data_IF_191401914297
#
_entry.id   IF_191401914297
#
_cell.length_a   1.000
_cell.length_b   1.000
_cell.length_c   1.000
_cell.angle_alpha   90.00
_cell.angle_beta   90.00
_cell.angle_gamma   90.00
#
_symmetry.space_group_name_H-M   'P 1'
#
loop_
_entity.id
_entity.type
_entity.pdbx_description
1 polymer ?
#
# COMPACT_ATOMS: atom_id res chain seq x y z
N UNK A 1 -3.07 0.46 -23.45
CA UNK A 1 -2.84 0.92 -21.93
C UNK A 1 -2.00 0.18 -22.09
N UNK A 2 -0.39 0.75 -21.95
CA UNK A 2 0.36 -0.31 -21.14
C UNK A 2 0.26 -0.65 -19.65
N UNK A 3 0.32 -2.07 -19.38
CA UNK A 3 0.41 -2.76 -17.85
C UNK A 3 1.58 -1.47 -17.20
N UNK A 4 1.27 -1.67 -16.16
CA UNK A 4 1.89 -1.24 -15.17
C UNK A 4 2.08 -1.51 -13.85
N UNK A 5 3.10 -1.55 -13.08
CA UNK A 5 3.35 -2.12 -11.61
C UNK A 5 4.32 -0.75 -10.92
N UNK A 6 3.15 -0.47 -9.85
CA UNK A 6 4.36 0.68 -9.24
C UNK A 6 4.59 0.54 -7.57
N UNK A 7 5.75 -0.14 -7.09
CA UNK A 7 6.03 -0.39 -5.90
C UNK A 7 5.96 0.63 -5.02
N UNK A 8 4.49 0.80 -4.36
CA UNK A 8 4.48 1.70 -2.74
C UNK A 8 5.31 1.68 -1.32
N UNK A 9 5.75 0.17 -1.53
CA UNK A 9 6.75 0.26 -0.30
C UNK A 9 7.48 -0.89 -0.31
N UNK A 10 8.44 -0.89 0.02
CA UNK A 10 9.68 -2.07 -0.39
C UNK A 10 10.43 -2.64 1.34
N UNK A 11 9.62 -1.81 2.00
CA UNK A 11 10.57 -1.91 3.65
C UNK A 11 10.17 -3.06 4.20
N UNK A 12 9.51 -4.27 4.10
CA UNK A 12 8.96 -5.15 4.80
C UNK A 12 7.41 -4.94 5.73
N UNK A 13 7.89 -5.94 6.44
CA UNK A 13 6.55 -5.21 7.79
C UNK A 13 7.01 -4.27 8.50
N UNK A 14 8.12 -3.82 8.81
CA UNK A 14 8.35 -2.64 9.81
C UNK A 14 8.65 -1.78 9.14
N UNK A 15 9.04 -1.46 7.49
CA UNK A 15 9.61 -0.31 6.79
C UNK A 15 10.50 -0.18 7.66
N UNK A 16 11.43 1.18 6.79
CA UNK A 16 13.31 1.09 7.11
C UNK A 16 13.03 2.90 7.25
N UNK A 17 13.35 3.58 8.21
CA UNK A 17 13.98 3.07 9.35
C UNK A 17 12.92 2.42 10.29
N UNK A 18 13.62 1.39 11.31
CA UNK A 18 12.86 0.77 11.87
C UNK A 18 12.99 1.53 13.15
N UNK A 19 11.97 1.53 14.26
CA UNK A 19 11.74 2.12 15.10
C UNK A 19 12.85 1.62 16.29
N UNK A 20 13.39 2.88 16.77
CA UNK A 20 15.11 1.98 18.05
C UNK A 20 16.05 1.74 17.12
N UNK A 21 15.58 1.08 15.81
CA UNK A 21 17.35 0.63 15.26
C UNK A 21 18.26 2.12 14.88
N UNK A 22 19.13 1.42 15.16
CA UNK A 22 20.52 2.73 14.96
C UNK A 22 21.92 2.05 14.43
N UNK A 23 21.20 1.07 13.32
CA UNK A 23 22.50 0.47 12.56
C UNK A 23 22.57 1.41 11.35
N UNK A 24 23.17 1.52 10.26
CA UNK A 24 24.20 2.33 9.74
C UNK A 24 22.94 2.99 8.45
N UNK A 25 22.06 1.74 7.94
CA UNK A 25 20.77 2.06 7.29
C UNK A 25 20.04 2.77 7.89
N UNK A 26 19.60 2.37 9.20
CA UNK A 26 18.16 2.92 9.75
C UNK A 26 19.09 4.38 10.28
N UNK A 27 19.59 4.77 10.19
CA UNK A 27 20.14 6.32 10.45
C UNK A 27 21.07 7.08 9.14
N UNK A 28 20.69 6.23 8.09
CA UNK A 28 21.13 7.27 6.67
C UNK A 28 20.14 8.08 6.58
N UNK A 29 20.77 9.15 6.40
CA UNK A 29 19.92 10.56 5.38
C UNK A 29 19.93 9.78 3.93
N UNK A 30 19.85 9.15 3.32
CA UNK A 30 19.31 8.70 1.58
C UNK A 30 18.60 8.31 1.30
N UNK A 31 17.53 9.12 0.87
CA UNK A 31 16.35 8.77 0.26
C UNK A 31 15.82 6.96 -0.53
N UNK A 32 16.69 6.68 -0.20
CA UNK A 32 17.08 5.32 -0.94
C UNK A 32 16.74 4.70 0.28
N UNK A 33 16.94 4.94 1.40
CA UNK A 33 16.85 4.31 3.06
C UNK A 33 16.03 4.07 3.32
N UNK A 34 14.92 4.95 3.19
CA UNK A 34 13.56 5.29 3.32
C UNK A 34 12.28 4.67 3.03
N UNK A 35 11.86 3.68 3.45
CA UNK A 35 10.89 2.66 2.72
C UNK A 35 9.85 2.37 3.34
N UNK A 36 8.63 2.46 3.05
CA UNK A 36 7.05 1.95 3.51
C UNK A 36 7.17 0.81 3.39
N UNK A 37 5.91 0.50 4.38
CA UNK A 37 5.94 -0.81 4.44
C UNK A 37 5.18 -1.78 2.77
N UNK A 38 5.65 -2.76 2.69
CA UNK A 38 5.26 -3.68 1.61
C UNK A 38 3.57 -3.25 1.13
N UNK A 39 3.78 -3.03 -0.13
CA UNK A 39 2.46 -2.96 -0.89
C UNK A 39 2.74 -2.31 -2.25
N UNK A 40 1.83 -2.41 -3.55
CA UNK A 40 2.36 -2.16 -5.08
C UNK A 40 0.62 -1.75 -5.41
N UNK A 41 1.05 -1.31 -6.77
CA UNK A 41 -0.30 -0.61 -7.32
C UNK A 41 0.03 -1.25 -9.10
N UNK A 42 -1.07 -1.95 -9.22
CA UNK A 42 -1.05 -2.35 -10.98
C UNK A 42 -2.12 -1.82 -11.48
N UNK A 43 -1.86 -1.31 -12.49
CA UNK A 43 -2.39 -1.03 -14.07
C UNK A 43 -2.60 -1.70 -15.06
N UNK A 44 -3.71 -2.40 -15.46
CA UNK A 44 -3.40 -3.74 -16.38
C UNK A 44 -4.92 -4.11 -16.76
N UNK A 45 -4.88 -3.85 -18.27
CA UNK A 45 -5.99 -3.59 -19.21
C UNK A 45 -7.61 -2.81 -18.68
N UNK A 46 -6.78 -1.33 -18.08
CA UNK A 46 -7.98 -0.54 -17.75
C UNK A 46 -8.68 -0.99 -16.54
N UNK A 47 -7.91 -1.87 -15.61
CA UNK A 47 -7.93 -2.00 -13.96
C UNK A 47 -7.39 -1.38 -13.20
N UNK A 48 -7.50 -1.03 -12.05
CA UNK A 48 -6.52 -0.34 -10.97
C UNK A 48 -6.70 -0.84 -9.76
N UNK A 49 -5.31 -1.40 -10.01
CA UNK A 49 -5.43 -2.49 -8.10
C UNK A 49 -4.75 -2.56 -6.97
N UNK A 50 -4.96 -2.11 -6.22
CA UNK A 50 -3.56 -2.07 -4.98
C UNK A 50 -3.70 -3.76 -4.50
N UNK A 51 -2.02 -3.68 -4.12
CA UNK A 51 -1.95 -5.64 -3.32
C UNK A 51 -1.56 -4.92 -1.66
N UNK A 52 -2.63 -4.98 -0.97
CA UNK A 52 -2.46 -5.30 -0.10
C UNK A 52 -2.32 -3.54 0.55
N UNK A 53 -3.08 -3.66 1.46
CA UNK A 53 -3.12 -2.17 2.70
C UNK A 53 -2.85 -2.24 4.09
N UNK A 54 -1.85 -1.94 3.86
CA UNK A 54 -1.49 -1.94 5.24
C UNK A 54 -1.32 0.03 6.09
N UNK A 55 -0.45 0.14 7.36
CA UNK A 55 -0.60 0.99 7.90
C UNK A 55 -0.07 2.20 7.11
N UNK A 56 0.68 2.09 6.01
CA UNK A 56 1.19 3.05 5.46
C UNK A 56 0.21 3.24 4.07
N UNK A 57 -1.01 3.16 3.58
CA UNK A 57 -2.11 3.09 2.29
C UNK A 57 -1.80 4.00 2.16
N UNK A 58 -2.66 5.22 3.57
CA UNK A 58 -2.97 6.56 2.92
C UNK A 58 -2.09 7.28 2.57
N UNK A 59 -0.24 7.28 3.31
CA UNK A 59 0.88 7.83 2.90
C UNK A 59 1.07 6.93 1.47
N UNK A 60 1.17 6.26 1.14
CA UNK A 60 1.13 5.23 -0.11
C UNK A 60 0.67 6.14 -1.44
N UNK A 61 -0.24 6.16 -0.97
CA UNK A 61 -1.81 6.83 -2.02
C UNK A 61 -0.97 8.09 -2.66
N UNK A 62 -1.14 9.04 -1.47
CA UNK A 62 -0.90 10.32 -1.19
C UNK A 62 0.74 10.48 -2.18
N UNK A 63 1.82 10.01 -1.65
CA UNK A 63 2.64 10.05 -2.53
C UNK A 63 2.81 10.07 -3.71
N UNK A 64 2.26 8.87 -4.41
CA UNK A 64 2.15 8.75 -5.70
C UNK A 64 0.58 9.03 -6.57
N UNK A 65 -0.05 9.66 -5.72
CA UNK A 65 -1.01 10.44 -6.73
C UNK A 65 -2.26 9.05 -7.60
N UNK A 66 -2.40 8.53 -6.26
CA UNK A 66 -3.61 7.79 -6.92
C UNK A 66 -4.97 8.05 -6.06
N UNK A 67 -5.64 8.54 -7.26
CA UNK A 67 -7.03 9.05 -6.53
C UNK A 67 -8.13 7.82 -6.81
N UNK A 68 -7.96 6.78 -7.30
CA UNK A 68 -9.22 6.06 -7.40
C UNK A 68 -8.48 4.76 -8.12
N UNK A 69 -9.25 3.69 -7.41
CA UNK A 69 -8.73 2.19 -7.75
C UNK A 69 -10.28 1.27 -7.99
N UNK A 70 -9.65 0.15 -8.48
CA UNK A 70 -10.96 -0.46 -8.43
C UNK A 70 -11.01 -1.98 -7.46
N UNK A 71 -9.83 -2.36 -6.87
CA UNK A 71 -10.16 -3.37 -5.80
C UNK A 71 -8.42 -3.63 -4.99
N UNK A 72 -9.24 -3.91 -3.87
CA UNK A 72 -7.65 -4.23 -3.21
C UNK A 72 -7.77 -6.21 -3.06
N UNK A 73 -6.36 -6.72 -3.28
CA UNK A 73 -6.08 -7.82 -3.32
C UNK A 73 -5.14 -8.06 -1.95
N UNK A 74 -5.80 -8.58 -0.88
CA UNK A 74 -5.07 -9.36 0.02
C UNK A 74 -4.51 -10.56 0.30
N UNK A 75 -3.04 -10.39 0.35
CA UNK A 75 -1.94 -11.74 -0.18
C UNK A 75 -2.38 -12.72 1.14
N UNK A 76 -2.37 -12.18 2.85
CA UNK A 76 -2.54 -12.62 3.75
C UNK A 76 -3.29 -11.26 5.30
N UNK A 77 -3.47 -12.05 6.17
CA UNK A 77 -4.30 -10.98 7.03
C UNK A 77 -3.10 -10.74 8.44
N UNK A 78 -2.03 -10.53 7.77
CA UNK A 78 -1.38 -9.79 8.79
C UNK A 78 -1.73 -8.15 8.75
N UNK A 79 -1.55 -7.42 10.06
CA UNK A 79 -2.08 -6.56 10.68
C UNK A 79 -1.04 -5.28 9.61
N UNK A 80 0.34 -5.76 8.90
CA UNK A 80 0.92 -4.94 8.10
C UNK A 80 0.48 -4.76 6.76
N UNK A 81 -0.88 -5.44 6.06
CA UNK A 81 -1.16 -5.64 5.18
C UNK A 81 -2.70 -5.31 5.10
N UNK A 82 -3.42 -5.74 6.33
CA UNK A 82 -4.69 -4.91 6.50
C UNK A 82 -5.10 -3.28 6.82
N UNK A 83 -3.92 -3.48 7.85
CA UNK A 83 -4.19 -2.29 8.63
C UNK A 83 -4.48 -0.86 8.17
N UNK A 84 -4.99 -0.57 7.05
CA UNK A 84 -5.34 0.74 6.17
C UNK A 84 -6.30 0.79 5.81
N UNK A 85 -6.93 -0.34 5.89
CA UNK A 85 -8.51 -0.64 4.95
C UNK A 85 -9.42 0.19 5.63
N UNK A 86 -9.34 0.99 6.71
CA UNK A 86 -10.71 2.27 6.96
C UNK A 86 -10.12 3.13 5.98
N UNK A 87 -9.02 3.25 5.91
CA UNK A 87 -9.05 4.82 4.94
C UNK A 87 -9.50 4.59 3.56
N UNK A 88 -9.81 3.23 2.87
CA UNK A 88 -11.05 2.96 1.84
C UNK A 88 -12.36 4.23 2.56
N UNK A 89 -12.54 4.06 3.24
CA UNK A 89 -13.88 4.85 3.43
C UNK A 89 -14.03 6.71 2.76
N UNK A 90 -12.89 6.46 2.55
CA UNK A 90 -12.92 8.24 1.66
C UNK A 90 -13.37 7.94 0.05
N UNK A 91 -12.65 6.85 -0.34
CA UNK A 91 -13.25 6.67 -1.65
C UNK A 91 -14.87 6.17 -1.64
N UNK A 92 -15.64 5.77 -0.54
CA UNK A 92 -16.96 5.38 -0.50
C UNK A 92 -17.78 6.51 -0.25
N UNK A 93 -17.29 7.68 0.15
CA UNK A 93 -17.82 8.68 0.39
C UNK A 93 -17.86 9.61 -0.44
N UNK A 94 -16.69 9.92 -0.76
CA UNK A 94 -15.73 11.37 -1.78
C UNK A 94 -16.24 11.04 -3.26
N UNK A 95 -16.07 9.97 -3.60
CA UNK A 95 -16.30 9.07 -4.91
C UNK A 95 -17.52 8.05 -4.78
N UNK A 96 -18.47 8.45 -4.28
CA UNK A 96 -19.54 7.62 -4.44
C UNK A 96 -19.27 6.00 -4.85
N UNK A 97 -18.27 5.57 -4.86
CA UNK A 97 -17.82 4.13 -4.96
C UNK A 97 -17.42 3.16 -4.49
N UNK A 98 -17.36 1.80 -4.78
CA UNK A 98 -17.72 0.87 -3.92
C UNK A 98 -16.28 -0.09 -4.51
N UNK A 99 -15.58 -0.10 -3.67
CA UNK A 99 -14.17 -0.49 -3.56
C UNK A 99 -14.09 -2.44 -3.25
N UNK A 100 -13.58 -3.17 -4.15
CA UNK A 100 -13.88 -4.74 -3.59
C UNK A 100 -12.76 -4.84 -3.07
N UNK A 101 -13.10 -6.11 -1.96
CA UNK A 101 -11.70 -6.58 -1.79
C UNK A 101 -11.53 -7.76 -1.39
N UNK A 102 -10.47 -8.50 -2.44
CA UNK A 102 -10.48 -9.89 -2.46
C UNK A 102 -8.98 -10.48 -1.39
N UNK A 103 -9.44 -11.67 -0.72
CA UNK A 103 -8.80 -12.08 0.30
C UNK A 103 -9.11 -13.53 0.12
N UNK A 104 -8.08 -14.64 0.61
CA UNK A 104 -8.57 -16.03 0.89
C UNK A 104 -9.28 -16.45 2.44
N UNK A 105 -10.12 -17.05 2.38
CA UNK A 105 -11.09 -17.63 3.36
C UNK A 105 -10.59 -17.89 4.63
N UNK A 106 -8.98 -17.58 5.32
CA UNK A 106 -8.60 -17.67 6.50
C UNK A 106 -8.52 -16.14 6.42
N UNK A 107 -8.33 -15.34 5.91
CA UNK A 107 -7.90 -13.67 5.93
C UNK A 107 -9.31 -12.84 6.74
#
# INVERSE_FOLDING_TARGET
>A
MPNKISFLGTGTSTGVPVLTCECEVCRSENPRDKRLRTAAYIECNGLRLIIDCGPDFRQQLLTNNINDFDAVLITHGHRDHIAGLDDIRAFNYIRGKTIDIYANAST
#
